data_IF_286307059308
#
_entry.id   IF_286307059308
#
_cell.length_a   1.000
_cell.length_b   1.000
_cell.length_c   1.000
_cell.angle_alpha   90.00
_cell.angle_beta   90.00
_cell.angle_gamma   90.00
#
_symmetry.space_group_name_H-M   'P 1'
#
loop_
_entity.id
_entity.type
_entity.pdbx_description
1 polymer ?
#
# COMPACT_ATOMS: atom_id res chain seq x y z
N UNK A 1 -12.59 -24.41 41.30
CA UNK A 1 -11.46 -23.37 41.15
C UNK A 1 -10.48 -23.26 40.34
N UNK A 2 -11.06 -24.32 38.93
CA UNK A 2 -10.26 -23.99 37.93
C UNK A 2 -10.84 -23.19 36.30
N UNK A 3 -11.93 -22.63 36.57
CA UNK A 3 -12.59 -21.92 35.58
C UNK A 3 -12.49 -20.35 35.15
N UNK A 4 -11.60 -20.66 36.45
CA UNK A 4 -11.61 -18.42 36.86
C UNK A 4 -10.45 -18.16 35.78
N UNK A 5 -9.18 -19.01 36.01
CA UNK A 5 -8.38 -18.92 35.32
C UNK A 5 -8.10 -18.90 33.54
N UNK A 6 -9.03 -19.44 33.31
CA UNK A 6 -9.36 -19.13 31.50
C UNK A 6 -9.72 -17.69 31.55
N UNK A 7 -10.86 -17.20 32.24
CA UNK A 7 -11.30 -15.13 31.65
C UNK A 7 -9.67 -14.45 31.48
N UNK A 8 -8.77 -15.06 32.10
CA UNK A 8 -7.77 -13.86 32.04
C UNK A 8 -7.11 -13.71 30.76
N UNK A 9 -7.21 -14.49 30.08
CA UNK A 9 -6.45 -15.27 28.47
C UNK A 9 -7.12 -14.23 27.52
N UNK A 10 -8.80 -13.65 27.73
CA UNK A 10 -9.22 -13.12 26.49
C UNK A 10 -9.18 -11.76 26.74
N UNK A 11 -8.85 -11.33 27.57
CA UNK A 11 -7.78 -9.80 27.26
C UNK A 11 -6.72 -9.61 26.65
N UNK A 12 -6.65 -8.74 25.62
CA UNK A 12 -5.55 -8.68 25.02
C UNK A 12 -5.26 -7.56 26.19
N UNK A 13 -3.65 -8.19 26.33
CA UNK A 13 -3.42 -6.72 27.58
C UNK A 13 -3.09 -5.33 27.28
N UNK A 14 -4.03 -4.52 27.64
CA UNK A 14 -3.70 -2.93 27.29
C UNK A 14 -1.86 -2.69 27.24
N UNK A 15 -0.61 -3.38 27.99
CA UNK A 15 0.64 -3.51 27.66
C UNK A 15 1.22 -4.23 26.05
N UNK A 16 0.38 -5.23 25.55
CA UNK A 16 0.55 -5.40 24.02
C UNK A 16 -0.04 -4.17 23.06
N UNK A 17 -1.21 -3.73 23.42
CA UNK A 17 -2.00 -2.84 22.86
C UNK A 17 -1.24 -1.58 22.60
N UNK A 18 -0.56 -1.16 23.65
CA UNK A 18 0.26 0.15 23.95
C UNK A 18 1.31 0.13 22.63
N UNK A 19 2.64 -1.45 23.17
CA UNK A 19 3.08 -1.74 22.26
C UNK A 19 3.34 -1.76 20.87
N UNK A 20 2.32 -2.23 20.56
CA UNK A 20 1.74 -2.23 18.76
C UNK A 20 1.85 -0.68 18.47
N UNK A 21 1.06 0.30 18.97
CA UNK A 21 0.68 1.33 18.75
C UNK A 21 2.19 2.22 18.78
N UNK A 22 2.94 2.10 19.89
CA UNK A 22 4.69 2.82 19.98
C UNK A 22 5.30 2.18 19.08
N UNK A 23 5.45 1.19 19.01
CA UNK A 23 6.15 0.20 17.62
C UNK A 23 5.84 0.85 15.82
N UNK A 24 4.28 0.80 15.78
CA UNK A 24 4.38 1.50 14.80
C UNK A 24 4.55 2.65 14.31
N UNK A 25 4.33 3.47 15.37
CA UNK A 25 4.29 5.27 14.96
C UNK A 25 6.05 5.59 15.09
N UNK A 26 6.83 4.66 16.45
CA UNK A 26 8.46 4.67 16.02
C UNK A 26 8.49 3.75 14.66
N UNK A 27 7.98 2.97 14.32
CA UNK A 27 8.28 2.80 12.56
C UNK A 27 8.15 3.84 11.48
N UNK A 28 6.63 4.33 11.62
CA UNK A 28 6.65 5.78 10.86
C UNK A 28 7.75 6.64 11.03
N UNK A 29 8.22 7.16 12.21
CA UNK A 29 9.11 8.33 12.59
C UNK A 29 10.23 7.95 12.32
N UNK A 30 10.88 6.75 12.38
CA UNK A 30 12.02 6.01 12.04
C UNK A 30 12.18 5.93 10.23
N UNK A 31 11.41 6.14 9.52
CA UNK A 31 11.15 6.16 8.02
C UNK A 31 11.71 7.61 7.49
N UNK A 32 10.72 8.61 8.41
CA UNK A 32 11.12 9.79 8.17
C UNK A 32 12.68 10.19 8.38
N UNK A 33 13.18 9.75 9.63
CA UNK A 33 14.18 10.21 9.81
C UNK A 33 15.58 9.56 9.11
N UNK A 34 15.12 8.26 8.71
CA UNK A 34 15.73 7.58 8.00
C UNK A 34 16.19 8.08 6.13
N UNK A 35 15.34 8.81 6.34
CA UNK A 35 14.91 9.98 4.96
C UNK A 35 15.64 11.27 5.46
N UNK A 36 15.86 11.76 6.39
CA UNK A 36 16.12 13.01 6.94
C UNK A 36 17.68 12.94 6.90
N UNK A 37 18.54 11.79 7.43
CA UNK A 37 19.37 11.57 7.98
C UNK A 37 20.63 11.23 7.04
N UNK A 38 19.97 10.15 5.71
CA UNK A 38 20.71 10.00 4.76
C UNK A 38 20.61 10.67 3.35
N UNK A 39 19.38 11.62 3.22
CA UNK A 39 18.98 12.29 2.09
C UNK A 39 18.80 11.02 0.78
N UNK A 40 18.18 10.15 1.34
CA UNK A 40 18.14 8.87 0.24
C UNK A 40 16.76 7.75 0.33
N UNK A 41 16.29 7.22 -0.24
CA UNK A 41 14.63 6.38 0.12
C UNK A 41 15.19 5.19 0.70
N UNK A 42 16.60 4.27 0.45
CA UNK A 42 17.19 3.06 0.29
C UNK A 42 16.98 2.64 2.08
N UNK A 43 17.66 3.31 2.96
CA UNK A 43 17.47 3.11 4.27
C UNK A 43 16.27 3.24 5.00
N UNK A 44 15.33 4.09 4.51
CA UNK A 44 13.65 4.36 4.60
C UNK A 44 13.21 2.53 4.21
N UNK A 45 13.56 2.55 2.61
CA UNK A 45 12.73 1.04 2.21
C UNK A 45 13.35 -0.24 3.19
N UNK A 46 14.44 -0.01 3.39
CA UNK A 46 15.13 -1.41 3.99
C UNK A 46 14.42 -1.37 5.21
N UNK A 47 14.31 -0.29 6.27
CA UNK A 47 13.67 -0.44 7.44
C UNK A 47 12.47 -0.50 7.29
N UNK A 48 11.48 -0.45 6.50
CA UNK A 48 10.12 -1.03 5.85
C UNK A 48 10.00 -2.59 6.01
N UNK A 49 10.78 -2.82 5.10
CA UNK A 49 11.16 -4.02 4.36
C UNK A 49 11.42 -5.15 5.90
N UNK A 50 12.33 -4.77 6.30
CA UNK A 50 12.86 -5.55 8.05
C UNK A 50 11.52 -5.44 9.02
N UNK A 51 10.64 -4.53 8.78
CA UNK A 51 9.59 -4.65 9.63
C UNK A 51 8.85 -5.47 9.43
N UNK A 52 8.78 -5.95 8.35
CA UNK A 52 7.86 -7.24 8.01
C UNK A 52 8.50 -8.58 7.84
N UNK A 53 9.10 -8.78 8.64
CA UNK A 53 10.33 -10.06 8.62
C UNK A 53 9.31 -11.20 9.25
N UNK A 54 7.92 -10.83 10.03
CA UNK A 54 7.16 -11.52 9.96
C UNK A 54 6.75 -12.76 8.80
N UNK A 55 6.58 -12.06 7.75
CA UNK A 55 6.05 -12.76 6.27
C UNK A 55 7.77 -13.53 6.26
N UNK A 56 8.43 -13.71 6.18
CA UNK A 56 9.42 -14.55 6.14
C UNK A 56 9.82 -15.79 7.15
N UNK A 57 9.13 -15.51 8.40
CA UNK A 57 9.22 -16.36 9.76
C UNK A 57 8.47 -17.28 9.82
N UNK A 58 7.69 -17.86 8.76
CA UNK A 58 7.48 -19.21 8.36
C UNK A 58 7.95 -19.87 7.36
N UNK A 59 7.81 -21.49 7.28
CA UNK A 59 7.69 -22.20 6.63
C UNK A 59 8.49 -21.88 5.12
N UNK A 60 9.67 -21.99 4.09
CA UNK A 60 9.87 -21.58 3.17
C UNK A 60 8.79 -22.21 1.92
N UNK A 61 8.34 -23.08 1.82
CA UNK A 61 7.21 -23.12 1.35
C UNK A 61 5.94 -22.72 1.25
N UNK A 62 5.81 -21.63 2.17
CA UNK A 62 4.44 -21.00 2.29
C UNK A 62 4.76 -19.45 2.43
N UNK A 63 6.41 -18.94 1.92
CA UNK A 63 6.51 -17.29 1.69
C UNK A 63 6.00 -17.10 -0.01
N UNK A 64 5.45 -17.92 -0.61
CA UNK A 64 4.52 -17.15 -1.45
C UNK A 64 3.44 -16.87 -1.01
N UNK A 65 2.54 -17.66 -0.30
CA UNK A 65 1.70 -17.21 0.06
C UNK A 65 1.12 -16.36 0.95
N UNK A 66 2.21 -16.27 2.01
CA UNK A 66 2.22 -15.10 2.92
C UNK A 66 2.83 -13.95 2.48
N UNK A 67 3.57 -13.39 1.28
CA UNK A 67 3.62 -12.86 0.53
C UNK A 67 2.81 -12.21 -0.25
N UNK A 68 1.72 -12.94 -0.59
CA UNK A 68 0.82 -12.59 -1.63
C UNK A 68 -0.40 -11.72 -0.64
N UNK A 69 -0.51 -12.46 0.77
CA UNK A 69 -1.53 -12.07 1.90
C UNK A 69 -1.16 -10.93 1.99
N UNK A 70 -0.03 -10.35 1.87
CA UNK A 70 0.57 -8.74 2.26
C UNK A 70 1.15 -7.75 1.37
N UNK A 71 0.76 -8.26 0.03
CA UNK A 71 1.20 -7.62 -1.16
C UNK A 71 0.51 -5.97 -1.18
N UNK A 72 -0.82 -5.81 -0.84
CA UNK A 72 -1.08 -4.11 -0.78
C UNK A 72 0.14 -3.69 0.32
N UNK A 73 -0.15 -4.41 1.36
CA UNK A 73 0.77 -3.73 2.83
C UNK A 73 2.41 -3.15 1.98
N UNK A 74 2.83 -4.07 1.52
CA UNK A 74 4.14 -3.97 0.54
C UNK A 74 3.90 -2.13 -0.55
N UNK A 75 3.10 -2.80 -1.19
CA UNK A 75 2.79 -1.57 -1.88
C UNK A 75 2.24 -0.36 -0.80
N UNK A 76 1.56 -0.24 -0.18
CA UNK A 76 1.72 1.28 0.59
C UNK A 76 2.60 1.57 1.47
N UNK A 77 3.36 0.22 1.55
CA UNK A 77 4.67 0.64 2.79
C UNK A 77 5.86 1.29 1.72
N UNK A 78 6.13 0.80 0.66
CA UNK A 78 7.21 1.16 -0.51
C UNK A 78 7.16 2.44 -0.97
N UNK A 79 5.53 3.00 -1.46
CA UNK A 79 5.23 3.63 -2.18
C UNK A 79 5.33 4.89 -1.42
N UNK A 80 4.52 4.61 0.32
CA UNK A 80 4.62 5.61 1.70
C UNK A 80 6.35 6.52 1.49
N UNK A 81 7.45 5.55 1.47
CA UNK A 81 8.67 5.77 1.55
C UNK A 81 8.67 6.64 0.40
N UNK A 82 8.85 6.16 -0.69
CA UNK A 82 9.02 6.76 -2.33
C UNK A 82 8.10 8.13 -1.86
N UNK A 83 6.84 8.71 -1.50
CA UNK A 83 5.99 9.91 -1.30
C UNK A 83 7.25 10.65 -0.66
N UNK A 84 7.37 10.43 0.65
CA UNK A 84 8.13 10.87 1.21
C UNK A 84 9.45 11.38 1.16
N UNK A 85 9.81 10.68 0.55
CA UNK A 85 11.62 11.37 0.14
C UNK A 85 10.97 12.47 -1.36
N UNK A 86 10.32 12.18 -2.05
CA UNK A 86 10.00 13.09 -3.12
C UNK A 86 9.47 14.34 -2.76
N UNK A 87 8.65 14.46 -1.71
CA UNK A 87 8.11 15.06 -1.28
C UNK A 87 9.40 16.46 -0.43
N UNK A 88 10.39 15.83 -0.07
CA UNK A 88 11.91 16.42 0.66
C UNK A 88 12.30 17.35 -0.44
N UNK A 89 12.37 16.72 -1.56
CA UNK A 89 13.44 17.35 -2.95
C UNK A 89 12.34 18.86 -3.59
N UNK A 90 11.23 19.44 -2.65
CA UNK A 90 10.70 20.44 -3.10
C UNK A 90 11.52 21.76 -2.71
N UNK A 91 11.41 22.64 -3.86
CA UNK A 91 12.57 24.03 -3.53
C UNK A 91 11.56 24.82 -2.75
N UNK A 92 12.32 25.29 -1.68
CA UNK A 92 11.52 26.67 -0.40
C UNK A 92 11.48 25.91 0.80
N UNK A 93 11.71 24.56 1.24
CA UNK A 93 11.17 24.59 2.58
C UNK A 93 10.00 24.12 2.81
N UNK A 94 8.97 23.99 1.97
CA UNK A 94 7.72 23.61 1.81
C UNK A 94 7.13 22.08 2.25
N UNK A 95 8.70 21.38 1.42
CA UNK A 95 8.51 20.19 1.60
C UNK A 95 8.17 19.07 2.83
N UNK A 96 8.77 19.76 4.25
CA UNK A 96 8.63 18.93 5.18
C UNK A 96 7.22 18.89 5.96
N UNK A 97 6.62 19.96 5.48
CA UNK A 97 4.96 19.82 5.81
C UNK A 97 4.41 18.37 5.07
N UNK A 98 4.41 18.26 3.90
CA UNK A 98 4.15 17.52 2.87
C UNK A 98 5.01 15.94 3.54
N UNK A 99 5.68 15.79 3.81
CA UNK A 99 6.22 14.68 4.59
C UNK A 99 6.24 14.40 5.94
N UNK A 100 5.99 15.00 6.76
CA UNK A 100 5.12 14.85 7.96
C UNK A 100 4.12 14.83 7.57
N UNK A 101 2.42 15.04 6.87
CA UNK A 101 1.85 14.75 6.75
C UNK A 101 1.70 13.73 6.33
N UNK A 102 2.51 12.79 5.25
CA UNK A 102 2.39 11.79 4.72
C UNK A 102 2.81 10.53 5.85
N UNK A 103 3.84 11.38 6.48
CA UNK A 103 4.11 10.15 7.98
C UNK A 103 3.34 10.10 8.41
N UNK A 104 2.27 10.85 8.93
CA UNK A 104 1.08 11.06 9.98
C UNK A 104 -0.18 9.81 9.04
N UNK A 105 -0.07 10.08 7.57
CA UNK A 105 -0.82 9.06 7.01
C UNK A 105 -0.63 7.86 6.63
N UNK A 106 1.11 7.69 6.56
CA UNK A 106 1.86 6.71 6.67
C UNK A 106 0.97 5.51 8.36
N UNK A 107 1.60 6.67 9.47
CA UNK A 107 1.04 5.91 11.00
C UNK A 107 -0.58 5.64 10.83
N UNK A 108 -1.55 6.52 9.95
CA UNK A 108 -2.54 6.03 10.11
C UNK A 108 -3.16 4.79 9.44
N UNK A 109 -2.66 4.64 7.95
CA UNK A 109 -2.70 3.16 7.73
C UNK A 109 -2.28 2.00 8.39
N UNK A 110 -1.06 1.99 9.51
CA UNK A 110 -0.71 0.91 10.22
C UNK A 110 -1.82 0.47 11.05
N UNK A 111 -2.09 1.71 12.01
CA UNK A 111 -2.81 1.83 12.46
C UNK A 111 -4.63 1.24 12.88
N UNK A 112 -4.70 2.13 11.78
CA UNK A 112 -6.27 2.07 11.73
C UNK A 112 -7.10 1.32 10.75
N UNK A 113 -6.09 1.67 9.43
CA UNK A 113 -6.60 1.06 8.43
C UNK A 113 -6.36 -0.55 8.08
N UNK A 114 -5.14 -0.94 8.03
CA UNK A 114 -4.27 -2.03 7.80
C UNK A 114 -4.96 -2.93 8.44
N UNK A 115 -5.16 -2.67 10.01
CA UNK A 115 -5.61 -4.00 11.11
C UNK A 115 -7.24 -4.43 10.26
N UNK A 116 -8.21 -3.86 10.08
CA UNK A 116 -9.42 -4.00 9.43
C UNK A 116 -9.85 -4.70 8.64
N UNK A 117 -10.19 -5.93 9.11
CA UNK A 117 -11.00 -6.86 7.69
C UNK A 117 -12.15 -6.93 7.07
N UNK A 118 -13.38 -6.38 7.82
CA UNK A 118 -14.42 -6.20 7.38
C UNK A 118 -14.26 -5.68 5.73
N UNK A 119 -15.20 -6.19 5.10
CA UNK A 119 -15.36 -6.06 3.48
C UNK A 119 -14.88 -4.43 2.74
N UNK A 120 -15.51 -3.53 3.45
CA UNK A 120 -15.54 -2.13 2.76
C UNK A 120 -13.99 -1.37 3.60
N UNK A 121 -13.89 -1.68 4.39
CA UNK A 121 -11.87 -1.41 4.60
C UNK A 121 -11.30 -2.34 4.02
N UNK A 122 -11.55 -3.21 3.49
CA UNK A 122 -10.85 -4.09 2.21
C UNK A 122 -10.81 -3.55 1.17
N UNK A 123 -11.75 -3.25 0.42
CA UNK A 123 -11.86 -2.49 -0.34
C UNK A 123 -11.30 -0.93 0.03
N UNK A 124 -11.21 -0.35 0.80
CA UNK A 124 -10.37 0.93 1.20
C UNK A 124 -8.92 0.84 0.88
N UNK A 125 -8.45 -0.53 1.20
CA UNK A 125 -7.11 -1.06 1.65
C UNK A 125 -6.54 -0.80 0.14
N UNK A 126 -7.25 -1.58 -1.05
CA UNK A 126 -7.02 -1.83 -2.13
C UNK A 126 -7.44 -0.27 -2.90
N UNK A 127 -8.07 0.39 -2.53
CA UNK A 127 -8.12 1.44 -3.14
C UNK A 127 -6.89 2.60 -2.89
N UNK A 128 -6.53 2.46 -1.57
CA UNK A 128 -5.43 3.00 -1.31
C UNK A 128 -3.93 2.36 -1.68
N UNK A 129 -3.85 1.66 -2.07
CA UNK A 129 -2.49 0.85 -2.48
C UNK A 129 -2.56 1.51 -3.89
N UNK A 130 -3.76 1.09 -5.08
CA UNK A 130 -3.62 1.77 -6.15
C UNK A 130 -3.33 3.31 -6.17
N UNK A 131 -3.87 3.86 -5.68
CA UNK A 131 -3.53 5.54 -5.48
C UNK A 131 -2.22 5.62 -5.08
N UNK A 132 -1.71 5.31 -3.77
CA UNK A 132 -0.08 5.63 -3.78
C UNK A 132 0.71 4.54 -4.06
N UNK A 133 0.54 3.98 -4.74
CA UNK A 133 0.94 2.77 -5.56
C UNK A 133 1.39 3.07 -7.09
N UNK A 134 0.47 4.00 -7.39
CA UNK A 134 0.38 4.40 -8.53
C UNK A 134 0.97 5.86 -9.02
N UNK A 135 0.84 6.57 -7.91
CA UNK A 135 1.43 7.73 -7.81
C UNK A 135 3.08 7.61 -7.52
N UNK A 136 3.69 6.76 -6.30
CA UNK A 136 4.58 6.79 -6.12
C UNK A 136 5.53 6.23 -7.72
N UNK A 137 4.79 5.43 -7.90
CA UNK A 137 5.53 4.75 -9.19
C UNK A 137 5.96 5.14 -10.33
N UNK A 138 4.50 6.39 -11.18
CA UNK A 138 5.02 7.09 -12.08
C UNK A 138 5.65 8.47 -11.23
N UNK A 139 5.87 8.81 -10.60
CA UNK A 139 7.00 10.03 -9.85
C UNK A 139 8.32 9.52 -10.08
N UNK A 140 8.86 8.51 -9.88
CA UNK A 140 9.96 7.83 -10.40
C UNK A 140 10.47 7.41 -11.53
N UNK A 141 9.08 6.75 -12.14
CA UNK A 141 9.90 5.74 -13.60
C UNK A 141 10.06 6.55 -14.70
N UNK A 142 10.57 7.95 -14.52
CA UNK A 142 11.11 8.50 -15.90
C UNK A 142 11.45 8.47 -16.56
N UNK A 143 13.06 7.80 -15.88
CA UNK A 143 14.14 6.79 -16.61
C UNK A 143 13.95 5.36 -16.68
N UNK A 144 12.82 4.57 -16.12
CA UNK A 144 12.81 3.47 -16.23
C UNK A 144 12.36 2.36 -17.57
N UNK A 145 12.93 1.64 -18.14
CA UNK A 145 12.19 0.84 -19.16
C UNK A 145 10.41 0.64 -18.81
N UNK A 146 9.91 0.83 -19.83
CA UNK A 146 8.62 0.53 -19.90
C UNK A 146 8.06 -0.49 -19.37
N UNK A 147 8.77 -1.87 -19.88
CA UNK A 147 8.71 -3.37 -19.28
C UNK A 147 8.69 -3.29 -17.42
N UNK A 148 9.40 -2.60 -17.12
CA UNK A 148 9.50 -2.84 -15.33
C UNK A 148 8.48 -2.24 -14.92
N UNK A 149 8.08 -0.71 -15.60
CA UNK A 149 7.14 0.02 -15.01
C UNK A 149 5.90 -0.94 -15.37
N UNK A 150 5.12 -1.45 -16.47
CA UNK A 150 4.77 -2.37 -16.79
C UNK A 150 4.30 -3.44 -15.45
N UNK A 151 5.31 -4.05 -15.30
CA UNK A 151 5.70 -5.23 -14.84
C UNK A 151 5.05 -4.94 -13.29
N UNK A 152 5.36 -3.50 -12.28
CA UNK A 152 5.12 -3.23 -11.33
C UNK A 152 3.50 -2.72 -11.32
N UNK A 153 2.99 -2.27 -12.23
CA UNK A 153 1.51 -1.89 -12.32
C UNK A 153 0.79 -3.50 -12.74
N UNK A 154 0.73 -4.30 -13.38
CA UNK A 154 0.67 -5.40 -13.27
C UNK A 154 0.56 -6.04 -11.67
N UNK A 155 1.78 -5.95 -11.15
CA UNK A 155 2.08 -6.10 -9.20
C UNK A 155 0.92 -5.18 -8.30
N UNK A 156 0.40 -4.24 -8.73
CA UNK A 156 -0.44 -3.27 -8.06
C UNK A 156 -1.65 -3.57 -8.14
N UNK A 157 -2.26 -3.82 -9.76
CA UNK A 157 -3.61 -4.77 -9.81
C UNK A 157 -3.76 -5.51 -9.34
N UNK A 158 -2.97 -6.81 -9.46
CA UNK A 158 -3.07 -7.93 -9.06
C UNK A 158 -2.96 -7.90 -7.47
N UNK A 159 -2.40 -7.18 -6.65
CA UNK A 159 -2.31 -7.13 -5.38
C UNK A 159 -3.65 -6.48 -4.80
N UNK A 160 -4.05 -5.51 -5.63
CA UNK A 160 -5.46 -5.15 -4.98
C UNK A 160 -7.02 -5.81 -5.58
N UNK A 161 -6.80 -6.49 -6.95
CA UNK A 161 -7.89 -7.24 -6.84
C UNK A 161 -7.94 -8.82 -6.02
N UNK A 162 -6.92 -9.29 -5.84
CA UNK A 162 -6.40 -10.11 -4.56
C UNK A 162 -7.27 -9.93 -3.70
N UNK A 163 -6.77 -8.87 -3.27
CA UNK A 163 -7.03 -8.25 -1.48
C UNK A 163 -8.50 -8.06 -1.97
N UNK A 164 -9.49 -7.73 -2.58
CA UNK A 164 -10.70 -7.67 -2.64
C UNK A 164 -11.47 -8.85 -3.05
N UNK A 165 -11.13 -10.00 -3.95
CA UNK A 165 -11.73 -10.87 -4.24
C UNK A 165 -11.31 -12.30 -2.68
N UNK A 166 -10.84 -11.96 -1.93
CA UNK A 166 -10.26 -12.50 -0.63
C UNK A 166 -11.74 -12.14 0.34
N UNK A 167 -11.81 -10.79 0.10
CA UNK A 167 -13.28 -10.65 0.69
C UNK A 167 -14.35 -11.29 0.47
N UNK A 168 -14.72 -12.17 -0.94
CA UNK A 168 -15.89 -12.17 -1.18
C UNK A 168 -15.38 -13.99 -1.43
N UNK A 169 -14.71 -14.60 -0.95
CA UNK A 169 -14.39 -15.76 -0.84
C UNK A 169 -14.88 -16.32 -2.41
N UNK A 170 -14.05 -15.95 -3.56
CA UNK A 170 -14.09 -16.62 -4.48
C UNK A 170 -13.16 -18.12 -4.68
N UNK A 171 -13.64 -18.92 -5.53
CA UNK A 171 -13.25 -20.21 -5.84
C UNK A 171 -11.75 -19.76 -6.68
N UNK A 172 -11.92 -19.00 -7.74
CA UNK A 172 -10.70 -18.48 -9.25
C UNK A 172 -10.09 -17.12 -8.55
N UNK A 173 -9.58 -16.93 -6.99
CA UNK A 173 -9.40 -15.56 -6.99
C UNK A 173 -7.88 -15.33 -7.50
N UNK A 174 -7.34 -16.40 -7.59
CA UNK A 174 -5.93 -16.29 -8.66
C UNK A 174 -5.84 -15.83 -10.07
N UNK A 175 -7.01 -16.33 -10.87
CA UNK A 175 -7.00 -15.97 -12.41
C UNK A 175 -7.28 -15.03 -12.17
N UNK A 176 -8.35 -14.37 -11.50
CA UNK A 176 -9.24 -13.04 -11.33
C UNK A 176 -8.15 -12.01 -11.25
N UNK A 177 -7.81 -12.10 -10.04
CA UNK A 177 -6.31 -11.10 -10.03
C UNK A 177 -5.41 -11.09 -10.86
N UNK A 178 -5.34 -12.23 -11.58
CA UNK A 178 -4.01 -12.17 -13.02
C UNK A 178 -4.44 -11.24 -13.79
N UNK A 179 -5.78 -11.51 -14.53
CA UNK A 179 -6.42 -10.81 -15.52
C UNK A 179 -6.83 -9.51 -14.71
N UNK A 180 -6.91 -9.13 -13.80
CA UNK A 180 -6.86 -7.61 -13.59
C UNK A 180 -5.76 -6.88 -13.27
N UNK A 181 -4.55 -7.88 -12.90
CA UNK A 181 -3.39 -7.08 -13.75
C UNK A 181 -3.02 -6.84 -14.48
N UNK A 182 -3.40 -8.06 -15.62
CA UNK A 182 -2.61 -7.85 -16.72
C UNK A 182 -3.80 -6.48 -17.72
N UNK A 183 -4.90 -6.40 -17.30
CA UNK A 183 -5.59 -5.35 -17.47
C UNK A 183 -4.95 -3.75 -16.98
N UNK A 184 -4.81 -3.60 -15.74
CA UNK A 184 -4.01 -2.81 -15.25
C UNK A 184 -2.72 -2.41 -15.94
N UNK A 185 -2.16 -3.20 -16.17
CA UNK A 185 -0.21 -3.26 -17.00
C UNK A 185 -0.72 -2.62 -18.70
N UNK A 186 -1.77 -3.11 -19.07
CA UNK A 186 -1.72 -2.55 -20.62
C UNK A 186 -2.84 -1.32 -20.31
N UNK A 187 -3.49 -0.49 -19.54
CA UNK A 187 -3.72 0.42 -19.27
C UNK A 187 -2.67 1.41 -18.74
N UNK A 188 -1.46 0.55 -17.91
CA UNK A 188 0.00 1.45 -17.80
C UNK A 188 0.77 1.85 -18.28
N UNK A 189 1.03 0.67 -19.84
CA UNK A 189 1.60 0.85 -20.52
C UNK A 189 1.43 1.87 -21.61
N UNK A 190 -0.14 2.25 -21.87
CA UNK A 190 -0.78 3.50 -22.73
C UNK A 190 -0.06 4.97 -22.22
N UNK A 191 -0.47 4.95 -20.87
CA UNK A 191 -0.77 5.78 -19.84
C UNK A 191 0.78 6.43 -19.74
N UNK A 192 2.19 5.56 -19.98
CA UNK A 192 3.46 5.48 -19.55
C UNK A 192 3.64 6.80 -20.93
N UNK A 193 3.38 6.22 -21.99
CA UNK A 193 3.93 7.19 -23.15
C UNK A 193 2.72 8.64 -23.19
N UNK A 194 1.72 8.37 -22.17
CA UNK A 194 1.16 10.10 -22.08
C UNK A 194 1.20 9.95 -20.93
N UNK A 195 2.02 10.12 -19.82
CA UNK A 195 1.67 10.87 -18.57
C UNK A 195 1.60 12.15 -18.63
N UNK A 196 0.72 12.19 -18.24
CA UNK A 196 -0.24 13.93 -17.54
C UNK A 196 -0.68 13.67 -16.14
N UNK A 197 0.38 14.71 -15.20
CA UNK A 197 -0.01 14.68 -13.73
C UNK A 197 -0.34 15.93 -13.24
N UNK A 198 -1.29 16.10 -12.27
CA UNK A 198 -1.73 17.03 -12.04
C UNK A 198 -1.13 17.34 -10.47
N UNK A 199 -0.75 19.16 -10.85
CA UNK A 199 0.32 19.03 -8.94
C UNK A 199 -1.32 19.69 -7.85
N UNK A 200 -0.82 18.88 -6.90
CA UNK A 200 -1.74 18.85 -5.44
C UNK A 200 -1.81 20.43 -4.59
N UNK A 201 -2.88 20.73 -4.89
CA UNK A 201 -2.80 22.30 -4.42
C UNK A 201 -2.46 22.44 -2.84
N UNK A 202 -2.42 21.30 -1.84
CA UNK A 202 -2.52 21.09 -0.42
C UNK A 202 -0.95 20.56 -0.40
N UNK A 203 -0.42 19.59 -1.25
CA UNK A 203 0.70 18.82 -0.88
C UNK A 203 1.55 18.98 -2.24
N UNK A 204 2.20 20.20 -1.87
CA UNK A 204 3.96 20.57 -2.32
C UNK A 204 4.55 19.58 -2.76
N UNK A 205 5.10 19.53 -3.81
CA UNK A 205 5.80 18.33 -4.17
C UNK A 205 5.34 17.23 -5.05
N UNK A 206 3.84 16.83 -4.74
CA UNK A 206 3.08 16.07 -5.24
C UNK A 206 2.40 16.20 -6.28
N UNK A 207 2.24 15.21 -7.22
CA UNK A 207 1.45 15.23 -8.55
C UNK A 207 0.56 13.87 -8.85
N UNK A 208 -0.68 14.30 -8.91
CA UNK A 208 -1.54 13.28 -9.03
C UNK A 208 -1.60 12.73 -10.92
N UNK A 209 -0.85 11.61 -10.85
CA UNK A 209 -1.18 10.90 -12.17
C UNK A 209 -2.30 10.96 -13.18
N UNK A 210 -2.46 11.25 -14.22
CA UNK A 210 -4.10 10.84 -14.68
C UNK A 210 -4.24 9.26 -14.88
N UNK A 211 -3.38 8.55 -14.84
CA UNK A 211 -3.19 7.08 -14.71
C UNK A 211 -3.86 6.77 -13.61
N UNK A 212 -3.39 7.22 -12.32
CA UNK A 212 -4.15 6.90 -10.90
C UNK A 212 -5.27 7.30 -10.93
N UNK A 213 -5.55 8.03 -11.80
CA UNK A 213 -7.24 8.23 -11.95
C UNK A 213 -7.94 7.34 -12.59
N UNK A 214 -7.65 7.03 -13.75
CA UNK A 214 -7.93 5.73 -14.76
C UNK A 214 -8.13 4.25 -14.11
N UNK A 215 -7.02 4.20 -13.14
CA UNK A 215 -6.81 2.97 -12.75
C UNK A 215 -7.91 2.31 -11.99
N UNK A 216 -8.15 3.61 -10.93
CA UNK A 216 -9.08 3.40 -10.13
C UNK A 216 -10.40 3.36 -10.45
N UNK A 217 -10.48 5.00 -11.06
CA UNK A 217 -12.05 4.44 -11.94
C UNK A 217 -12.25 3.23 -12.47
N UNK A 218 -11.71 2.54 -13.13
CA UNK A 218 -12.13 1.30 -13.87
C UNK A 218 -12.01 0.05 -13.08
N UNK A 219 -11.01 0.36 -11.81
CA UNK A 219 -11.02 -0.62 -10.36
C UNK A 219 -12.21 -0.54 -9.73
N UNK A 220 -12.53 0.69 -9.61
CA UNK A 220 -13.94 0.81 -8.56
C UNK A 220 -15.11 0.35 -9.77
N UNK A 221 -15.45 0.40 -10.84
CA UNK A 221 -16.19 -0.10 -11.72
C UNK A 221 -16.47 -0.79 -11.51
N UNK A 222 -15.01 -2.27 -11.62
CA UNK A 222 -15.14 -3.76 -12.12
C UNK A 222 -15.94 -3.98 -10.34
N UNK A 223 -15.21 -3.13 -9.32
CA UNK A 223 -15.43 -4.27 -7.89
C UNK A 223 -16.90 -4.01 -7.66
N UNK A 224 -17.84 -2.77 -8.56
CA UNK A 224 -19.08 -2.26 -7.84
C UNK A 224 -19.79 -3.51 -8.68
N UNK A 225 -19.26 -3.69 -9.95
CA UNK A 225 -20.44 -4.86 -11.19
C UNK A 225 -19.95 -6.34 -10.38
N UNK A 226 -18.83 -6.59 -9.99
CA UNK A 226 -18.44 -7.62 -9.52
C UNK A 226 -19.84 -7.74 -7.96
N UNK A 227 -19.54 -6.70 -7.24
CA UNK A 227 -20.51 -6.63 -6.27
C UNK A 227 -21.73 -6.99 -6.55
N UNK A 228 -22.07 -6.50 -7.41
CA UNK A 228 -23.51 -6.52 -7.97
C UNK A 228 -23.92 -7.48 -8.33
N UNK A 229 -22.99 -8.83 -8.70
CA UNK A 229 -22.92 -10.09 -9.41
C UNK A 229 -23.19 -10.84 -8.32
N UNK A 230 -22.61 -11.11 -7.42
CA UNK A 230 -22.40 -12.03 -6.01
C UNK A 230 -23.44 -11.56 -4.56
N UNK A 231 -24.66 -10.66 -5.78
CA UNK A 231 -25.97 -10.09 -4.65
C UNK A 231 -26.91 -10.85 -5.31
N UNK A 232 -26.54 -11.67 -6.42
CA UNK A 232 -27.52 -12.12 -7.44
C UNK A 232 -27.12 -13.55 -7.68
#
# INVERSE_FOLDING_TARGET
MAMEFLRVAKRRSVLSETIYILLNIALAAGVLVAVWATGTPWLAMALVLLSKWRVLAVRPRYWFAHVEANMVDFVVSISAVTLIFLAGQTVGGRGVFTQVLLTLLYTGWLLLLKPRTRRSYVAAQAVVSIIVGTMALVSVSYEWPSSLVVACLWVIGYSAARHILVAYSDNDIRLLSLVWGFVVAELGWVAYHWTIAYPLFFLPGLKLPQMTLLILGISFLAERAYASYHKH
#
